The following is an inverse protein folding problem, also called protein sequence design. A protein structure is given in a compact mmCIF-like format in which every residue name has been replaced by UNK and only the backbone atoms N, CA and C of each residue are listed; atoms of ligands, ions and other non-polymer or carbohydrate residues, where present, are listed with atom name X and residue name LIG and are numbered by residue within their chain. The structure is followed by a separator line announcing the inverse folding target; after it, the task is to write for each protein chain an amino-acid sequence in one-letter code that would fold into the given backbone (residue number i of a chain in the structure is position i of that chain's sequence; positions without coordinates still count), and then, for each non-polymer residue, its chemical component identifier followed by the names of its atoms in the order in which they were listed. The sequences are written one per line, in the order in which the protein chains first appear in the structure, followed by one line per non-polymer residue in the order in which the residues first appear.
data_IF_625713386995
#
_entry.id   IF_625713386995
#
_cell.length_a   1.000
_cell.length_b   1.000
_cell.length_c   1.000
_cell.angle_alpha   90.00
_cell.angle_beta   90.00
_cell.angle_gamma   90.00
#
_symmetry.space_group_name_H-M   'P 1'
#
loop_
_entity.id
_entity.type
_entity.pdbx_description
1 polymer ?
#
# COMPACT_ATOMS: atom_id res chain seq x y z
N UNK A 1 -17.77 -3.25 14.06
CA UNK A 1 -17.12 -2.96 12.93
C UNK A 1 -16.05 -2.77 12.58
N UNK A 2 -14.68 -2.31 13.64
CA UNK A 2 -13.36 -2.40 13.30
C UNK A 2 -12.61 -3.71 13.00
N UNK A 3 -12.84 -4.66 13.86
CA UNK A 3 -12.55 -5.88 13.46
C UNK A 3 -12.83 -6.51 12.51
N UNK A 4 -13.91 -6.55 11.96
CA UNK A 4 -14.07 -6.90 10.12
C UNK A 4 -13.20 -6.71 9.19
N UNK A 5 -12.68 -5.08 9.18
CA UNK A 5 -12.07 -4.57 8.38
C UNK A 5 -10.56 -4.82 8.47
N UNK A 6 -10.18 -5.45 9.84
CA UNK A 6 -8.16 -5.70 9.83
C UNK A 6 -8.53 -7.09 9.25
N UNK A 7 -9.33 -8.33 9.59
CA UNK A 7 -9.59 -9.21 8.45
C UNK A 7 -9.71 -9.63 7.02
N UNK A 8 -10.31 -8.44 6.77
CA UNK A 8 -10.62 -8.05 5.03
C UNK A 8 -8.85 -7.94 4.36
N UNK A 9 -8.67 -6.53 5.61
CA UNK A 9 -7.45 -6.55 4.90
C UNK A 9 -6.20 -7.65 5.01
N UNK A 10 -6.29 -8.35 6.30
CA UNK A 10 -5.36 -9.66 6.41
C UNK A 10 -5.75 -10.41 4.87
N UNK A 11 -6.93 -10.52 4.83
CA UNK A 11 -7.21 -11.96 3.80
C UNK A 11 -6.67 -11.32 2.33
N UNK A 12 -6.86 -10.07 1.76
CA UNK A 12 -6.21 -9.16 0.89
C UNK A 12 -5.19 -9.44 0.60
N UNK A 13 -4.34 -8.97 1.59
CA UNK A 13 -2.52 -9.23 1.71
C UNK A 13 -2.37 -10.60 1.93
N UNK A 14 -2.92 -11.84 2.43
CA UNK A 14 -2.64 -13.20 2.11
C UNK A 14 -2.66 -14.20 0.84
N UNK A 15 -4.07 -12.92 -0.32
CA UNK A 15 -4.17 -13.83 -1.14
C UNK A 15 -3.53 -12.86 -1.89
N UNK A 16 -2.92 -11.83 -2.32
CA UNK A 16 -2.05 -11.36 -3.18
C UNK A 16 -0.97 -11.74 -3.20
N UNK A 17 -0.44 -12.77 -2.25
CA UNK A 17 0.60 -13.99 -2.77
C UNK A 17 0.32 -14.72 -3.60
N UNK A 18 -0.89 -15.23 -4.09
CA UNK A 18 -1.54 -16.25 -5.12
C UNK A 18 -0.36 -16.03 -5.93
N UNK A 19 0.39 -17.48 -6.46
CA UNK A 19 1.32 -17.65 -7.87
C UNK A 19 0.19 -16.86 -8.48
N UNK A 20 -1.31 -17.57 -8.78
CA UNK A 20 -1.98 -16.79 -10.31
C UNK A 20 -2.20 -15.44 -10.20
N UNK A 21 -1.35 -15.14 -11.58
CA UNK A 21 -1.52 -13.39 -11.52
C UNK A 21 -2.49 -13.03 -11.95
N UNK A 22 -3.72 -13.86 -12.34
CA UNK A 22 -5.10 -13.00 -12.06
C UNK A 22 -5.40 -12.69 -10.99
N UNK A 23 -5.82 -13.82 -9.61
CA UNK A 23 -5.87 -13.57 -8.60
C UNK A 23 -5.03 -12.45 -7.92
N UNK A 24 -3.74 -12.49 -8.35
CA UNK A 24 -3.31 -11.37 -7.52
C UNK A 24 -3.20 -10.37 -8.11
N UNK A 25 -3.45 -9.70 -9.60
CA UNK A 25 -4.32 -8.54 -9.52
C UNK A 25 -5.10 -8.20 -9.37
N UNK A 26 -6.30 -8.78 -9.44
CA UNK A 26 -8.07 -8.84 -8.21
C UNK A 26 -7.75 -8.26 -7.05
N UNK A 27 -6.42 -9.05 -6.16
CA UNK A 27 -6.27 -8.40 -4.77
C UNK A 27 -5.67 -7.42 -4.73
N UNK A 28 -4.76 -6.96 -5.53
CA UNK A 28 -4.57 -5.26 -5.62
C UNK A 28 -5.89 -4.28 -6.01
N UNK A 29 -6.15 -4.59 -7.15
CA UNK A 29 -7.35 -4.06 -6.89
C UNK A 29 -8.51 -3.86 -6.33
N UNK A 30 -8.62 -4.71 -5.31
CA UNK A 30 -9.39 -4.61 -4.07
C UNK A 30 -8.72 -3.92 -3.35
N UNK A 31 -7.25 -4.18 -3.11
CA UNK A 31 -6.74 -3.08 -2.18
C UNK A 31 -6.59 -1.76 -2.16
N UNK A 32 -6.95 -1.36 -3.72
CA UNK A 32 -7.28 0.48 -4.43
C UNK A 32 -8.36 0.59 -3.59
N UNK A 33 -9.44 -0.26 -3.95
CA UNK A 33 -10.86 0.03 -3.74
C UNK A 33 -10.87 0.67 -2.15
N UNK A 34 -10.58 -0.62 -1.39
CA UNK A 34 -10.01 -0.77 0.04
C UNK A 34 -9.59 0.96 0.77
N UNK A 35 -8.48 0.78 -0.21
CA UNK A 35 -7.77 2.57 0.18
C UNK A 35 -8.63 3.80 -0.29
N UNK A 36 -9.24 4.14 -1.66
CA UNK A 36 -10.25 5.34 -1.33
C UNK A 36 -11.58 4.85 -0.48
N UNK A 37 -11.82 3.36 -0.17
CA UNK A 37 -12.95 3.64 0.85
C UNK A 37 -12.82 4.03 2.23
N UNK A 38 -11.60 3.78 2.73
CA UNK A 38 -10.88 3.87 4.41
C UNK A 38 -9.91 4.83 4.54
N UNK A 39 -9.32 4.80 3.50
CA UNK A 39 -7.70 6.28 3.47
C UNK A 39 -7.31 5.83 5.33
N UNK A 40 -7.31 6.92 5.83
CA UNK A 40 -6.76 6.87 7.17
C UNK A 40 -7.23 6.07 8.52
N UNK A 41 -8.43 5.81 8.18
CA UNK A 41 -9.10 4.54 9.24
C UNK A 41 -8.29 3.11 9.26
N UNK A 42 -7.28 2.78 8.09
CA UNK A 42 -6.66 2.02 7.79
C UNK A 42 -5.61 2.34 9.02
N UNK A 43 -5.08 3.20 9.17
CA UNK A 43 -3.99 3.07 10.32
C UNK A 43 -4.91 3.29 11.59
N UNK A 44 -5.82 3.75 12.00
CA UNK A 44 -6.36 3.44 13.17
C UNK A 44 -7.08 1.93 13.77
N UNK A 45 -6.28 0.72 12.65
CA UNK A 45 -6.41 -0.50 13.11
C UNK A 45 -5.36 -1.15 14.66
N UNK A 46 -5.67 -0.06 15.39
CA UNK A 46 -4.43 -0.75 16.91
C UNK A 46 -4.87 -2.30 17.22
N UNK A 47 -5.65 -2.86 16.52
CA UNK A 47 -5.10 -4.51 17.20
C UNK A 47 -4.63 -5.18 15.70
N UNK A 48 -4.49 -4.59 14.90
CA UNK A 48 -3.92 -5.23 12.87
C UNK A 48 -2.61 -4.42 12.59
N UNK A 49 -1.77 -3.27 13.32
CA UNK A 49 -1.16 -2.74 12.69
C UNK A 49 0.03 -3.55 11.81
N UNK A 50 0.26 -4.51 12.07
CA UNK A 50 0.53 -5.75 11.18
C UNK A 50 -0.18 -5.97 10.28
N UNK A 51 -1.34 -5.90 9.91
CA UNK A 51 -2.18 -5.93 8.81
C UNK A 51 -2.02 -5.18 7.53
N UNK A 52 -1.71 -3.72 8.20
CA UNK A 52 -1.63 -2.52 7.43
C UNK A 52 -0.57 -2.86 6.89
N UNK A 53 1.05 -2.89 7.62
CA UNK A 53 2.02 -3.46 7.28
C UNK A 53 2.57 -4.06 6.47
N UNK A 54 1.77 -5.69 6.80
CA UNK A 54 1.89 -6.55 5.91
C UNK A 54 1.03 -6.42 4.03
N UNK A 55 0.07 -5.48 4.29
CA UNK A 55 -0.72 -5.41 3.20
C UNK A 55 0.25 -4.37 2.67
N UNK A 56 0.43 -3.08 2.97
CA UNK A 56 2.07 -2.07 2.26
C UNK A 56 2.81 -2.46 1.75
N UNK A 57 3.74 -3.73 2.40
CA UNK A 57 4.52 -4.60 2.40
C UNK A 57 4.58 -5.53 0.94
N UNK A 58 3.48 -6.29 0.68
CA UNK A 58 3.05 -7.01 -0.17
C UNK A 58 2.73 -6.45 -1.28
N UNK A 59 2.42 -4.69 -1.39
CA UNK A 59 2.35 -4.10 -2.44
C UNK A 59 3.41 -3.41 -2.70
N UNK A 60 4.17 -3.11 -1.79
CA UNK A 60 5.73 -2.61 -2.71
C UNK A 60 6.22 -3.87 -3.74
N UNK A 61 6.32 -5.04 -2.80
CA UNK A 61 6.52 -6.17 -3.62
C UNK A 61 6.19 -6.68 -4.61
N UNK A 62 5.21 -6.39 -4.78
CA UNK A 62 4.15 -6.37 -6.54
C UNK A 62 4.59 -5.38 -7.24
N UNK A 63 4.62 -4.17 -7.14
CA UNK A 63 4.97 -2.87 -7.68
C UNK A 63 6.65 -2.96 -8.23
N UNK A 64 7.24 -3.93 -7.47
CA UNK A 64 9.09 -4.15 -7.87
C UNK A 64 8.92 -5.31 -8.81
N UNK A 65 7.91 -5.61 -9.38
CA UNK A 65 8.20 -6.85 -10.30
C UNK A 65 8.28 -6.77 -11.41
N UNK A 66 9.40 -7.07 -12.47
CA UNK A 66 9.66 -7.48 -13.82
C UNK A 66 8.02 -7.25 -14.80
N UNK A 67 7.45 -7.77 -14.11
CA UNK A 67 6.42 -8.41 -15.17
C UNK A 67 4.86 -7.22 -14.72
N UNK A 68 5.04 -6.40 -15.71
CA UNK A 68 3.73 -5.76 -15.90
C UNK A 68 2.84 -5.54 -15.68
N UNK A 69 2.11 -6.81 -15.82
CA UNK A 69 0.46 -6.99 -15.77
C UNK A 69 0.45 -7.00 -14.53
N UNK A 70 1.45 -7.35 -13.04
CA UNK A 70 0.41 -6.93 -11.48
C UNK A 70 1.53 -6.10 -10.84
N UNK A 71 2.71 -5.67 -12.14
CA UNK A 71 3.53 -4.21 -11.55
C UNK A 71 2.74 -2.93 -11.55
N UNK A 72 2.13 -3.20 -12.77
CA UNK A 72 1.80 -1.78 -13.37
C UNK A 72 0.21 -1.44 -12.23
N UNK A 73 -0.68 -2.76 -11.86
CA UNK A 73 -1.24 -2.48 -11.40
C UNK A 73 -1.47 -2.36 -9.31
N UNK A 74 -0.23 -2.70 -9.12
CA UNK A 74 0.25 -2.26 -7.93
C UNK A 74 1.05 -0.79 -7.67
N UNK A 75 1.57 -0.29 -8.56
CA UNK A 75 2.33 0.94 -8.92
C UNK A 75 1.02 1.85 -8.93
N UNK A 76 -0.13 1.50 -9.62
CA UNK A 76 -1.30 2.42 -9.43
C UNK A 76 -1.83 2.49 -7.68
N UNK A 77 -2.12 1.19 -7.67
CA UNK A 77 -2.83 1.15 -6.16
C UNK A 77 -1.79 1.68 -5.27
N UNK A 78 -0.14 1.92 -5.29
CA UNK A 78 0.51 2.98 -4.41
C UNK A 78 -0.10 4.40 -4.50
N UNK A 79 -0.56 5.07 -5.80
CA UNK A 79 -0.82 6.11 -6.23
C UNK A 79 -2.49 6.68 -5.51
N UNK A 80 -2.73 5.00 -5.67
CA UNK A 80 -4.49 6.04 -4.97
C UNK A 80 -4.60 5.85 -3.62
N UNK A 81 -3.64 5.32 -2.66
CA UNK A 81 -3.17 5.00 -1.63
C UNK A 81 -2.50 6.00 -0.87
N UNK A 82 -1.61 6.90 -1.66
CA UNK A 82 -0.88 8.41 -1.18
C UNK A 82 -2.21 8.96 -1.98
N UNK A 83 -3.07 9.05 -2.75
CA UNK A 83 -4.32 9.89 -2.92
C UNK A 83 -4.91 10.41 -1.51
N UNK A 84 -5.26 9.08 -1.05
CA UNK A 84 -6.31 8.84 -0.31
C UNK A 84 -6.61 8.85 1.58
N UNK A 85 -4.72 9.01 1.76
CA UNK A 85 -4.30 8.98 3.35
C UNK A 85 -3.76 10.59 3.34
N UNK A 86 -3.77 10.54 4.82
CA UNK A 86 -3.00 12.07 5.06
C UNK A 86 -1.52 12.03 4.70
N UNK A 87 -0.88 12.47 4.50
CA UNK A 87 0.77 11.96 4.61
C UNK A 87 1.38 11.94 5.52
N UNK A 88 1.82 12.87 6.53
CA UNK A 88 1.86 12.41 7.86
C UNK A 88 2.09 11.46 8.85
N UNK A 89 0.77 10.43 8.79
CA UNK A 89 0.83 9.49 9.49
C UNK A 89 1.61 8.26 8.13
N UNK A 90 0.97 8.45 7.01
CA UNK A 90 1.70 7.24 6.56
C UNK A 90 3.43 7.51 5.46
N UNK A 91 3.72 8.62 5.58
CA UNK A 91 5.19 8.83 5.70
C UNK A 91 6.15 7.97 6.87
N UNK A 92 5.62 8.01 8.05
CA UNK A 92 6.09 7.07 9.44
C UNK A 92 6.26 5.94 8.55
N UNK A 93 5.31 5.36 8.39
CA UNK A 93 4.91 3.68 7.55
C UNK A 93 6.01 3.44 6.69
N UNK A 94 6.11 4.28 5.41
CA UNK A 94 7.04 4.13 4.49
C UNK A 94 8.53 3.96 4.39
N UNK A 95 8.72 5.07 5.56
CA UNK A 95 10.16 5.22 6.08
C UNK A 95 10.77 3.86 6.52
N UNK A 96 10.15 3.42 6.86
CA UNK A 96 10.74 1.80 7.47
C UNK A 96 11.14 0.85 6.43
N UNK A 97 10.71 1.01 5.02
CA UNK A 97 10.88 0.85 3.27
C UNK A 97 11.77 1.06 3.06
N UNK A 98 12.04 2.45 3.12
CA UNK A 98 12.99 3.39 2.37
C UNK A 98 14.43 2.89 2.40
N UNK A 99 15.14 2.20 3.48
CA UNK A 99 16.15 1.28 3.76
C UNK A 99 15.93 -0.54 3.75
N UNK A 100 15.08 -0.78 2.88
CA UNK A 100 14.83 -1.98 2.54
C UNK A 100 16.12 -3.11 2.15
N UNK A 101 16.35 -3.97 2.61
CA UNK A 101 17.48 -5.30 1.77
C UNK A 101 17.55 -5.27 0.17
N UNK A 102 16.22 -5.18 -0.36
CA UNK A 102 15.46 -5.31 -1.82
C UNK A 102 15.56 -3.90 -2.28
N UNK A 103 16.74 -3.95 -3.30
CA UNK A 103 16.70 -2.09 -3.41
C UNK A 103 15.49 -1.89 -4.68
N UNK A 104 14.38 -2.62 -5.13
CA UNK A 104 13.79 -2.20 -6.27
C UNK A 104 12.15 -1.83 -4.76
N UNK A 105 11.96 -2.72 -3.54
CA UNK A 105 11.16 -2.23 -2.75
C UNK A 105 11.61 -0.96 -2.08
N UNK A 106 12.70 -0.90 -1.77
CA UNK A 106 13.20 0.77 -1.24
C UNK A 106 12.83 1.73 -2.40
N UNK A 107 13.31 1.64 -3.71
CA UNK A 107 13.02 2.70 -4.78
C UNK A 107 11.34 2.71 -4.57
N UNK A 108 10.67 1.72 -4.72
CA UNK A 108 8.91 2.11 -4.55
C UNK A 108 8.62 3.10 -3.40
N UNK A 109 8.99 2.43 -2.10
CA UNK A 109 8.66 3.18 -1.21
C UNK A 109 9.14 4.80 -1.14
N UNK A 110 10.59 4.84 -1.49
CA UNK A 110 10.90 6.43 -2.06
C UNK A 110 9.69 7.36 -3.10
N UNK A 111 9.77 6.76 -4.00
CA UNK A 111 8.70 7.01 -5.02
C UNK A 111 7.31 7.64 -4.13
N UNK A 112 6.31 6.60 -3.65
CA UNK A 112 5.55 6.53 -2.38
C UNK A 112 5.67 8.08 -1.81
N UNK A 113 6.80 7.84 -0.83
CA UNK A 113 6.94 8.85 0.12
C UNK A 113 7.05 10.81 -0.34
N UNK A 114 8.28 10.23 -1.92
CA UNK A 114 8.17 12.19 -2.25
C UNK A 114 6.83 12.01 -2.56
N UNK A 115 6.04 11.55 -3.57
CA UNK A 115 4.20 11.66 -3.91
C UNK A 115 3.72 12.02 -3.28
N UNK A 116 3.77 11.71 -1.24
CA UNK A 116 3.22 12.10 0.17
C UNK A 116 3.68 13.71 0.00
N UNK A 117 4.79 14.14 0.17
CA UNK A 117 5.63 15.15 0.57
C UNK A 117 5.31 15.82 -0.58
N UNK A 118 4.97 15.78 -2.08
CA UNK A 118 4.80 16.58 -2.92
C UNK A 118 2.97 17.06 -2.84
N UNK A 119 2.28 15.82 -2.24
CA UNK A 119 1.04 16.24 -2.25
C UNK A 119 0.98 17.28 -0.54
N UNK A 120 1.57 17.09 0.41
CA UNK A 120 2.13 17.96 1.37
C UNK A 120 1.96 19.50 0.49
N UNK A 121 2.72 19.59 -0.15
CA UNK A 121 3.18 20.89 -0.89
C UNK A 121 2.62 21.84 -1.23
N UNK A 122 1.52 21.20 -2.21
CA UNK A 122 0.54 21.29 -3.23
C UNK A 122 -0.83 21.63 -1.95
N UNK A 123 -1.37 20.59 -1.04
CA UNK A 123 -2.59 20.96 0.00
C UNK A 123 -2.21 22.13 1.21
N UNK A 124 -0.82 22.68 1.32
CA UNK A 124 -0.75 23.88 2.00
C UNK A 124 -0.22 25.11 1.63
N UNK A 125 -0.64 25.53 0.60
CA UNK A 125 -0.64 26.50 -0.16
C UNK A 125 -2.47 27.23 -0.51
#
# INVERSE_FOLDING_TARGET
MRVARGKIVLVVAKTMKNPRSALCKTSVMVASDIFNAFGDKLLDLSTSEEAFDGLLFQLLLKASQDKKFVGEEADRALGIMVGSMTPLPFIQKLRAYVSHKNLRVGAKAVVSLTNCVSKMMVSGA
#
